data_IF_593302292865
#
_entry.id   IF_593302292865
#
_cell.length_a   1.000
_cell.length_b   1.000
_cell.length_c   1.000
_cell.angle_alpha   90.00
_cell.angle_beta   90.00
_cell.angle_gamma   90.00
#
_symmetry.space_group_name_H-M   'P 1'
#
loop_
_entity.id
_entity.type
_entity.pdbx_description
1 polymer ?
#
# COMPACT_ATOMS: atom_id res chain seq x y z
N UNK A 1 -16.04 -11.52 -7.01
CA UNK A 1 -15.57 -11.12 -6.23
C UNK A 1 -15.02 -12.19 -5.13
N UNK A 2 -13.70 -12.43 -5.06
CA UNK A 2 -12.90 -13.01 -4.18
C UNK A 2 -12.62 -13.04 -2.73
N UNK A 3 -12.71 -13.89 -1.93
CA UNK A 3 -12.62 -13.89 -0.56
C UNK A 3 -11.41 -14.20 -0.50
N UNK A 4 -10.50 -13.56 0.60
CA UNK A 4 -9.76 -14.11 1.03
C UNK A 4 -9.28 -13.34 2.49
N UNK A 5 -8.49 -14.79 3.33
CA UNK A 5 -8.73 -14.55 4.91
C UNK A 5 -7.13 -14.68 4.84
N UNK A 6 -6.96 -13.28 5.66
CA UNK A 6 -5.39 -12.67 5.70
C UNK A 6 -5.65 -12.63 7.57
N UNK A 7 -3.90 -12.84 8.06
CA UNK A 7 -3.68 -12.05 9.25
C UNK A 7 -3.19 -11.02 9.44
N UNK A 8 -3.56 -9.92 10.00
CA UNK A 8 -2.55 -8.87 10.35
C UNK A 8 -2.69 -8.73 11.40
N UNK A 9 -1.64 -7.91 12.16
CA UNK A 9 -1.36 -7.58 13.48
C UNK A 9 -2.34 -6.51 13.64
N UNK A 10 -2.53 -6.39 15.43
CA UNK A 10 -3.81 -5.94 15.62
C UNK A 10 -3.00 -4.08 15.95
N UNK A 11 -2.12 -3.51 15.54
CA UNK A 11 -1.70 -2.27 15.28
C UNK A 11 -2.11 -1.77 13.78
N UNK A 12 -2.30 -2.61 12.94
CA UNK A 12 -2.59 -2.19 11.59
C UNK A 12 -4.31 -2.29 11.39
N UNK A 13 -4.85 -3.51 12.38
CA UNK A 13 -6.49 -3.59 12.37
C UNK A 13 -7.06 -2.75 13.02
N UNK A 14 -6.58 -1.97 14.20
CA UNK A 14 -6.73 -0.62 14.45
C UNK A 14 -6.63 0.80 13.92
N UNK A 15 -5.63 1.04 13.45
CA UNK A 15 -5.63 1.67 12.41
C UNK A 15 -5.97 1.95 11.48
N UNK A 16 -6.44 0.76 10.66
CA UNK A 16 -7.81 0.25 9.53
C UNK A 16 -9.15 0.90 10.13
N UNK A 17 -9.58 0.81 11.32
CA UNK A 17 -10.54 0.90 12.03
C UNK A 17 -10.93 2.40 12.30
N UNK A 18 -9.82 3.08 13.11
CA UNK A 18 -9.64 4.43 13.06
C UNK A 18 -10.10 5.04 11.77
N UNK A 19 -9.65 4.87 10.83
CA UNK A 19 -10.24 5.27 9.28
C UNK A 19 -11.45 5.18 8.65
N UNK A 20 -11.98 3.67 8.93
CA UNK A 20 -13.71 3.31 9.41
C UNK A 20 -14.25 4.68 9.94
N UNK A 21 -13.99 5.08 10.95
CA UNK A 21 -15.06 5.62 12.31
C UNK A 21 -14.55 7.04 11.68
N UNK A 22 -13.76 7.89 11.15
CA UNK A 22 -13.67 8.80 10.82
C UNK A 22 -14.55 8.78 9.58
N UNK A 23 -15.19 8.08 8.75
CA UNK A 23 -16.05 8.00 7.69
C UNK A 23 -15.18 8.50 6.23
N UNK A 24 -13.59 7.66 6.63
CA UNK A 24 -12.73 8.19 5.04
C UNK A 24 -13.35 6.66 4.15
N UNK A 25 -12.99 5.93 4.49
CA UNK A 25 -14.00 4.30 4.08
C UNK A 25 -14.86 4.04 4.50
N UNK A 26 -15.86 3.26 3.82
CA UNK A 26 -17.17 2.88 4.00
C UNK A 26 -16.77 1.62 4.69
N UNK A 27 -15.74 0.37 5.04
CA UNK A 27 -15.46 -0.56 5.38
C UNK A 27 -13.80 -1.37 5.43
N UNK A 28 -13.40 -1.86 6.47
CA UNK A 28 -11.60 -2.12 6.35
C UNK A 28 -11.76 -2.90 5.09
N UNK A 29 -12.66 -3.68 4.59
CA UNK A 29 -12.27 -4.57 3.56
C UNK A 29 -12.26 -3.41 2.09
N UNK A 30 -12.92 -2.05 2.11
CA UNK A 30 -12.94 -1.21 1.15
C UNK A 30 -11.32 -0.49 0.91
N UNK A 31 -11.27 -0.28 2.42
CA UNK A 31 -9.66 0.68 2.85
C UNK A 31 -8.61 -0.65 2.64
N UNK A 32 -8.22 -2.01 2.85
CA UNK A 32 -7.99 -2.28 2.56
C UNK A 32 -7.49 -2.75 0.46
N UNK A 33 -8.53 -2.33 -0.05
CA UNK A 33 -8.67 -2.67 -1.13
C UNK A 33 -8.26 -1.54 -1.86
N UNK A 34 -8.44 -0.32 -1.80
CA UNK A 34 -8.06 0.84 -2.19
C UNK A 34 -6.93 1.12 -1.66
N UNK A 35 -5.86 0.87 -1.01
CA UNK A 35 -4.41 0.79 -0.35
C UNK A 35 -4.07 -0.19 -0.92
N UNK A 36 -4.48 -1.24 -1.44
CA UNK A 36 -3.75 -2.34 -2.46
C UNK A 36 -3.84 -2.16 -3.97
N UNK A 37 -4.98 -1.10 -4.25
CA UNK A 37 -5.38 -1.04 -5.92
C UNK A 37 -4.40 0.17 -6.60
N UNK A 38 -3.70 1.50 -5.36
CA UNK A 38 -3.01 2.18 -5.09
C UNK A 38 -1.61 1.87 -4.96
N UNK A 39 -1.28 1.07 -4.09
CA UNK A 39 -0.13 0.35 -4.24
C UNK A 39 0.38 -0.77 -5.14
N UNK A 40 -0.02 -1.42 -5.57
CA UNK A 40 0.23 -2.06 -6.89
C UNK A 40 0.55 -2.14 -8.33
N UNK A 41 0.01 -1.07 -8.52
CA UNK A 41 1.08 -0.18 -9.78
C UNK A 41 1.86 0.50 -9.60
N UNK A 42 2.14 1.33 -8.31
CA UNK A 42 2.87 2.02 -8.11
C UNK A 42 4.68 0.88 -8.28
N UNK A 43 4.54 -0.29 -7.27
CA UNK A 43 5.05 -1.15 -6.84
C UNK A 43 5.67 -1.96 -7.84
N UNK A 44 4.82 -2.55 -9.16
CA UNK A 44 5.31 -3.15 -10.32
C UNK A 44 5.58 -2.28 -11.28
N UNK A 45 5.78 -0.85 -11.45
CA UNK A 45 6.18 -0.13 -11.81
C UNK A 45 7.58 0.73 -11.20
N UNK A 46 7.48 0.19 -10.20
CA UNK A 46 8.75 0.73 -9.54
C UNK A 46 9.96 -0.49 -9.91
N UNK A 47 9.14 -1.54 -10.01
CA UNK A 47 9.66 -2.89 -10.13
C UNK A 47 10.79 -3.22 -11.44
N UNK A 48 9.73 -2.65 -12.73
CA UNK A 48 9.95 -2.38 -13.82
C UNK A 48 11.20 -2.04 -14.58
N UNK A 49 11.16 -0.27 -13.86
CA UNK A 49 12.29 0.61 -13.62
C UNK A 49 13.25 0.39 -13.04
N UNK A 50 13.41 -0.90 -12.23
CA UNK A 50 14.41 -1.20 -11.27
C UNK A 50 15.40 -2.19 -12.08
N UNK A 51 14.75 -3.29 -13.07
CA UNK A 51 15.10 -3.88 -13.85
C UNK A 51 15.63 -3.11 -15.62
N UNK A 52 15.34 -2.05 -15.48
CA UNK A 52 16.13 -1.30 -16.75
C UNK A 52 17.33 -0.18 -16.34
N UNK A 53 18.12 -0.83 -15.54
CA UNK A 53 19.42 -0.46 -15.11
C UNK A 53 19.67 1.06 -14.43
N UNK A 54 18.87 1.46 -14.08
CA UNK A 54 18.67 2.76 -13.16
C UNK A 54 18.68 2.77 -11.70
N UNK A 55 19.11 1.62 -11.15
CA UNK A 55 19.18 1.47 -10.00
C UNK A 55 20.03 2.57 -8.60
N UNK A 56 20.71 3.31 -9.01
CA UNK A 56 21.66 4.36 -8.92
C UNK A 56 20.55 5.59 -8.58
N UNK A 57 19.83 6.18 -9.88
CA UNK A 57 19.03 7.22 -9.54
C UNK A 57 18.28 7.54 -8.99
N UNK A 58 16.95 6.43 -8.39
CA UNK A 58 16.11 6.55 -7.73
C UNK A 58 16.46 6.20 -6.31
N UNK A 59 17.61 5.92 -6.05
CA UNK A 59 17.95 6.05 -3.92
C UNK A 59 18.48 7.04 -4.04
N UNK A 60 18.65 8.32 -4.97
CA UNK A 60 19.15 9.37 -4.28
C UNK A 60 18.51 10.63 -4.06
N UNK A 61 16.92 10.04 -4.36
CA UNK A 61 15.59 10.99 -3.83
C UNK A 61 15.53 10.84 -2.94
N UNK A 62 15.27 9.59 -1.80
CA UNK A 62 14.81 8.83 -0.85
C UNK A 62 15.44 9.44 0.55
N UNK A 63 16.82 9.85 0.18
CA UNK A 63 17.83 10.15 1.41
C UNK A 63 18.19 11.68 1.16
N UNK A 64 17.24 12.83 1.40
CA UNK A 64 18.00 13.92 1.26
C UNK A 64 16.86 14.58 2.38
N UNK A 65 17.06 13.82 3.86
CA UNK A 65 16.94 15.13 5.01
C UNK A 65 18.16 15.42 5.14
#
# INVERSE_FOLDING_TARGET
MKIITINLSEKYLSAIQVLNELGIYPSRSEAIRSALKQFLPKELKFFETLETKDFKKTMRRGVQH
#
